data_IF_175436206366
#
_entry.id   IF_175436206366
#
_cell.length_a   1.000
_cell.length_b   1.000
_cell.length_c   1.000
_cell.angle_alpha   90.00
_cell.angle_beta   90.00
_cell.angle_gamma   90.00
#
_symmetry.space_group_name_H-M   'P 1'
#
loop_
_entity.id
_entity.type
_entity.pdbx_description
1 polymer ?
#
# COMPACT_ATOMS: atom_id res chain seq x y z
N UNK A 1 -16.24 -4.51 -19.97
CA UNK A 1 -15.43 -3.53 -19.34
C UNK A 1 -14.41 -2.59 -18.93
N UNK A 2 -14.83 -1.54 -19.99
CA UNK A 2 -13.75 -0.79 -20.93
C UNK A 2 -13.36 0.47 -19.55
N UNK A 3 -14.29 0.68 -18.98
CA UNK A 3 -13.83 2.43 -18.63
C UNK A 3 -13.01 2.15 -17.67
N UNK A 4 -13.16 1.18 -16.20
CA UNK A 4 -12.71 0.93 -14.98
C UNK A 4 -11.21 0.31 -15.68
N UNK A 5 -10.97 0.00 -16.66
CA UNK A 5 -9.51 -0.78 -16.70
C UNK A 5 -8.40 0.69 -18.04
N UNK A 6 -9.54 1.47 -18.16
CA UNK A 6 -8.38 2.79 -18.74
C UNK A 6 -8.11 3.64 -17.60
N UNK A 7 -9.41 3.53 -16.84
CA UNK A 7 -8.76 4.91 -15.79
C UNK A 7 -7.61 3.84 -14.93
N UNK A 8 -7.46 2.98 -14.45
CA UNK A 8 -6.26 2.09 -14.47
C UNK A 8 -5.32 2.08 -14.98
N UNK A 9 -5.03 1.52 -16.09
CA UNK A 9 -3.98 1.51 -17.05
C UNK A 9 -3.38 3.32 -16.79
N UNK A 10 -4.31 4.44 -16.76
CA UNK A 10 -3.88 5.62 -16.59
C UNK A 10 -2.82 6.02 -15.49
N UNK A 11 -3.49 5.55 -14.27
CA UNK A 11 -2.70 5.65 -13.24
C UNK A 11 -1.61 5.08 -12.96
N UNK A 12 -1.44 3.75 -13.71
CA UNK A 12 -0.20 3.08 -13.88
C UNK A 12 0.70 3.29 -14.69
N UNK A 13 0.62 4.28 -15.59
CA UNK A 13 1.33 4.90 -16.63
C UNK A 13 1.73 6.12 -16.05
N UNK A 14 1.25 6.68 -15.35
CA UNK A 14 1.71 7.95 -14.11
C UNK A 14 2.52 7.89 -13.28
N UNK A 15 2.50 6.99 -12.49
CA UNK A 15 3.38 6.22 -11.62
C UNK A 15 4.54 5.49 -12.51
N UNK A 16 4.39 5.13 -13.56
CA UNK A 16 5.24 4.24 -14.52
C UNK A 16 6.40 5.37 -15.10
N UNK A 17 6.00 6.67 -15.16
CA UNK A 17 6.64 8.09 -15.82
C UNK A 17 7.54 8.46 -15.01
N UNK A 18 6.89 8.74 -13.65
CA UNK A 18 7.50 8.79 -12.40
C UNK A 18 8.95 7.91 -12.07
N UNK A 19 8.28 6.90 -11.82
CA UNK A 19 9.53 5.89 -12.48
C UNK A 19 10.94 5.63 -12.43
N UNK A 20 10.25 6.35 -14.44
CA UNK A 20 11.47 6.72 -15.03
C UNK A 20 11.80 7.92 -15.55
N UNK A 21 11.72 8.84 -14.75
CA UNK A 21 11.83 9.96 -14.02
C UNK A 21 13.21 10.14 -12.68
N UNK A 22 12.64 9.24 -12.22
CA UNK A 22 13.68 9.49 -10.95
C UNK A 22 14.67 8.39 -11.27
N UNK A 23 14.69 7.24 -12.03
CA UNK A 23 15.70 5.99 -12.21
C UNK A 23 14.89 5.05 -11.17
N UNK A 24 14.36 3.77 -11.94
CA UNK A 24 13.29 2.00 -10.85
C UNK A 24 14.62 2.43 -9.65
N UNK A 25 15.72 2.19 -9.63
CA UNK A 25 17.05 1.80 -9.00
C UNK A 25 16.80 3.01 -7.18
N UNK A 26 16.18 3.94 -7.67
CA UNK A 26 15.45 5.02 -6.96
C UNK A 26 14.03 5.13 -5.99
N UNK A 27 13.71 4.22 -6.69
CA UNK A 27 11.75 3.57 -6.07
C UNK A 27 12.27 2.75 -5.20
N UNK A 28 11.90 3.69 -3.28
CA UNK A 28 11.88 2.42 -2.81
C UNK A 28 10.36 1.46 -2.48
N UNK A 29 9.59 2.24 -2.84
CA UNK A 29 8.10 2.00 -2.43
C UNK A 29 7.37 2.38 -3.41
N UNK A 30 6.26 1.55 -3.91
CA UNK A 30 4.77 2.69 -4.71
C UNK A 30 4.06 0.98 -4.63
N UNK A 31 2.91 2.11 -4.49
CA UNK A 31 1.67 1.49 -3.89
C UNK A 31 0.51 2.06 -4.74
N UNK A 32 -0.78 1.61 -5.03
CA UNK A 32 -1.47 2.19 -6.10
C UNK A 32 -1.19 3.62 -6.71
N UNK A 33 -1.02 4.50 -5.89
CA UNK A 33 -1.34 5.86 -6.10
C UNK A 33 -0.39 6.63 -5.38
N UNK A 34 0.61 6.15 -5.08
CA UNK A 34 1.56 6.89 -4.26
C UNK A 34 3.00 6.07 -4.47
N UNK A 35 4.42 6.77 -4.43
CA UNK A 35 5.85 6.27 -4.85
C UNK A 35 6.45 6.89 -3.46
N UNK A 36 7.30 6.00 -2.64
CA UNK A 36 8.46 6.78 -1.84
C UNK A 36 9.66 6.44 -2.12
N UNK A 37 10.35 8.12 -2.78
CA UNK A 37 12.04 8.02 -3.27
C UNK A 37 12.62 8.89 -2.21
N UNK A 38 13.75 8.58 -2.29
CA UNK A 38 14.75 9.12 -1.72
C UNK A 38 14.68 10.91 -2.05
N UNK A 39 14.90 12.07 -0.59
CA UNK A 39 14.13 13.51 -0.94
C UNK A 39 14.98 14.32 -2.00
N UNK A 40 16.56 13.30 -2.33
CA UNK A 40 17.42 14.14 -3.56
C UNK A 40 16.79 13.78 -4.64
N UNK A 41 15.73 12.98 -4.78
CA UNK A 41 15.03 13.09 -6.05
C UNK A 41 14.17 13.83 -6.43
N UNK A 42 13.45 13.88 -5.75
CA UNK A 42 11.72 15.03 -5.71
C UNK A 42 11.80 16.15 -6.09
N UNK A 43 13.29 17.01 -6.79
CA UNK A 43 13.52 18.01 -7.84
C UNK A 43 13.46 17.49 -8.82
N UNK A 44 13.75 16.42 -9.19
CA UNK A 44 13.32 15.68 -10.84
C UNK A 44 11.58 15.43 -10.87
N UNK A 45 10.87 15.50 -10.63
CA UNK A 45 9.36 15.42 -10.22
C UNK A 45 8.55 16.86 -9.59
N UNK A 46 9.34 18.01 -9.70
CA UNK A 46 8.54 19.03 -8.92
C UNK A 46 7.64 19.71 -9.38
N UNK A 47 7.59 19.72 -11.21
CA UNK A 47 6.54 19.95 -12.32
C UNK A 47 5.47 19.02 -12.14
N UNK A 48 5.70 17.99 -11.45
CA UNK A 48 4.56 17.30 -11.12
C UNK A 48 3.48 17.23 -9.45
N UNK A 49 4.08 18.04 -9.02
CA UNK A 49 4.27 18.02 -7.64
C UNK A 49 3.64 19.06 -6.85
N UNK A 50 2.00 19.39 -6.70
CA UNK A 50 0.91 20.33 -5.95
C UNK A 50 0.14 19.96 -5.26
N UNK A 51 -0.16 20.39 -3.98
CA UNK A 51 -0.82 20.24 -3.30
C UNK A 51 -2.38 20.54 -3.32
N UNK A 52 -2.73 21.46 -4.60
CA UNK A 52 -4.18 21.97 -4.39
C UNK A 52 -4.78 21.77 -5.75
N UNK A 53 -3.63 20.83 -6.96
CA UNK A 53 -3.57 20.56 -8.39
C UNK A 53 -4.31 19.54 -8.49
N UNK A 54 -5.75 19.62 -9.35
CA UNK A 54 -6.20 17.80 -9.06
C UNK A 54 -5.39 16.88 -10.19
N UNK A 55 -5.19 16.30 -9.92
CA UNK A 55 -4.03 14.83 -10.47
C UNK A 55 -2.69 15.14 -9.80
N UNK A 56 -2.34 16.39 -9.85
CA UNK A 56 -1.13 16.65 -9.14
C UNK A 56 -0.70 15.61 -7.88
N UNK A 57 0.79 15.17 -7.53
CA UNK A 57 1.50 14.45 -6.28
C UNK A 57 0.96 15.43 -5.36
N UNK A 58 1.17 15.11 -4.06
CA UNK A 58 1.42 15.82 -2.77
C UNK A 58 2.68 14.81 -1.90
N UNK A 59 3.19 15.58 -1.50
CA UNK A 59 4.00 15.24 -0.18
C UNK A 59 3.46 14.53 0.84
N UNK A 60 2.61 12.80 0.91
CA UNK A 60 2.56 12.76 2.35
C UNK A 60 2.87 12.86 3.63
N UNK A 61 3.98 12.50 3.47
CA UNK A 61 4.94 12.29 4.98
C UNK A 61 6.56 12.51 4.36
N UNK A 62 6.97 12.75 4.87
CA UNK A 62 8.69 12.68 4.72
C UNK A 62 9.23 11.34 5.99
N UNK A 63 10.18 10.91 6.42
CA UNK A 63 10.72 9.94 7.14
C UNK A 63 12.11 9.78 6.82
N UNK A 64 12.59 9.37 8.02
CA UNK A 64 14.16 9.50 8.30
C UNK A 64 14.32 7.82 8.08
N UNK A 65 13.67 6.90 8.26
CA UNK A 65 13.73 5.20 8.87
C UNK A 65 12.11 4.79 8.27
N UNK A 66 12.73 3.91 7.10
CA UNK A 66 11.41 3.45 6.72
C UNK A 66 11.89 1.67 6.80
N UNK A 67 11.08 0.69 6.97
CA UNK A 67 11.08 -0.96 7.35
C UNK A 67 10.00 -1.45 6.47
N UNK A 68 10.28 -1.88 5.34
CA UNK A 68 8.79 -2.50 4.60
C UNK A 68 9.09 -4.02 4.86
N UNK A 69 7.66 -4.67 5.14
CA UNK A 69 7.59 -5.71 5.33
C UNK A 69 6.68 -6.56 4.14
N UNK A 70 5.75 -5.54 3.80
CA UNK A 70 5.40 -6.13 2.32
C UNK A 70 4.46 -5.23 1.61
N UNK A 71 3.34 -5.46 0.94
CA UNK A 71 2.49 -4.80 0.23
C UNK A 71 1.23 -4.10 1.35
N UNK A 72 1.66 -2.64 1.30
CA UNK A 72 0.70 -1.77 2.71
C UNK A 72 0.99 -2.76 3.98
N UNK A 73 2.55 -2.98 4.13
CA UNK A 73 3.04 -2.99 5.06
C UNK A 73 4.59 -2.73 5.40
N UNK A 74 4.58 -1.55 6.22
CA UNK A 74 5.76 -0.80 6.45
C UNK A 74 5.98 -0.28 7.49
N UNK A 75 6.84 0.31 8.49
CA UNK A 75 7.03 0.74 9.76
C UNK A 75 7.51 2.57 9.07
N UNK A 76 7.45 3.57 9.58
CA UNK A 76 8.04 4.56 9.54
C UNK A 76 8.43 4.70 10.95
N UNK A 77 9.50 6.59 11.02
CA UNK A 77 9.70 6.59 12.07
C UNK A 77 8.33 7.32 13.30
N UNK A 78 7.06 7.78 11.94
CA UNK A 78 5.95 8.79 12.56
C UNK A 78 5.06 7.50 12.84
N UNK A 79 4.79 6.71 11.54
CA UNK A 79 3.74 5.77 11.76
C UNK A 79 3.75 4.09 11.75
N UNK A 80 2.98 3.44 12.09
CA UNK A 80 2.89 1.89 11.11
C UNK A 80 1.53 1.80 10.10
N UNK A 81 1.93 1.29 8.61
CA UNK A 81 0.75 1.33 7.98
C UNK A 81 1.07 -0.25 7.73
N UNK A 82 -0.36 -1.43 8.39
CA UNK A 82 -0.94 -2.19 8.09
C UNK A 82 -2.17 -2.72 7.24
N UNK A 83 -2.07 -3.24 6.33
CA UNK A 83 -2.79 -3.50 5.47
C UNK A 83 -4.60 -3.92 6.42
N UNK A 84 -5.12 -3.41 6.26
CA UNK A 84 -6.66 -3.77 6.61
C UNK A 84 -6.23 -3.93 8.73
N UNK A 85 -5.49 -3.06 8.96
CA UNK A 85 -5.32 -2.91 10.44
C UNK A 85 -5.81 -1.85 10.93
N UNK A 86 -6.45 -0.54 11.67
CA UNK A 86 -7.19 0.54 11.88
C UNK A 86 -5.67 1.27 12.56
N UNK A 87 -5.78 2.32 12.67
CA UNK A 87 -4.39 2.62 13.70
C UNK A 87 -4.99 2.35 14.87
N UNK A 88 -6.21 2.46 15.37
CA UNK A 88 -7.17 2.17 16.86
C UNK A 88 -6.69 1.01 17.37
N UNK A 89 -6.10 -0.22 16.31
CA UNK A 89 -6.52 -1.25 16.71
C UNK A 89 -5.18 -2.02 17.78
N UNK A 90 -4.91 -2.27 19.17
CA UNK A 90 -4.37 -3.10 19.81
C UNK A 90 -3.57 -4.03 19.84
N UNK A 91 -2.48 -3.85 19.60
CA UNK A 91 -1.20 -4.68 19.60
C UNK A 91 -0.85 -5.52 20.52
N UNK A 92 -1.51 -6.99 20.37
CA UNK A 92 -1.27 -8.06 21.19
C UNK A 92 0.22 -8.46 20.92
N UNK A 93 0.69 -8.70 20.16
CA UNK A 93 2.24 -9.21 19.82
C UNK A 93 2.64 -8.18 18.59
N UNK A 94 3.98 -8.08 18.09
CA UNK A 94 4.78 -7.87 17.13
C UNK A 94 3.61 -7.84 15.93
N UNK A 95 3.25 -9.22 15.67
CA UNK A 95 2.40 -9.18 14.50
C UNK A 95 1.34 -9.61 14.35
N UNK A 96 0.53 -9.60 15.57
CA UNK A 96 -1.15 -9.78 15.42
C UNK A 96 -1.38 -8.54 16.44
N UNK A 97 -2.72 -8.08 16.08
CA UNK A 97 -3.81 -7.08 16.18
C UNK A 97 -5.10 -7.41 16.42
N UNK A 98 -5.88 -6.47 17.56
CA UNK A 98 -7.21 -7.16 17.82
C UNK A 98 -7.33 -5.59 17.67
N UNK A 99 -8.97 -5.59 16.51
CA UNK A 99 -9.51 -4.33 17.00
C UNK A 99 -11.00 -4.60 16.36
N UNK A 100 -12.12 -3.51 16.62
CA UNK A 100 -13.26 -4.23 16.01
C UNK A 100 -13.62 -3.97 14.69
N UNK A 101 -13.81 -4.87 14.25
CA UNK A 101 -14.57 -4.35 12.98
C UNK A 101 -16.05 -5.03 12.44
N UNK A 102 -16.48 -3.71 11.64
CA UNK A 102 -17.57 -3.55 10.87
C UNK A 102 -18.23 -4.94 9.75
N UNK A 103 -18.76 -5.73 10.26
CA UNK A 103 -19.51 -6.84 9.21
C UNK A 103 -19.83 -6.09 8.07
N UNK A 104 -19.10 -6.57 6.64
CA UNK A 104 -20.01 -6.75 5.68
C UNK A 104 -21.73 -6.88 5.40
N UNK A 105 -22.55 -6.71 4.27
CA UNK A 105 -23.22 -7.07 3.90
C UNK A 105 -23.31 -8.42 3.35
N UNK A 106 -23.06 -9.26 3.02
CA UNK A 106 -22.54 -10.85 3.08
C UNK A 106 -23.06 -11.30 4.14
N UNK A 107 -22.44 -11.03 5.67
CA UNK A 107 -22.17 -11.32 6.64
C UNK A 107 -23.92 -11.23 7.12
N UNK A 108 -23.92 -9.64 7.00
CA UNK A 108 -25.48 -9.24 7.54
C UNK A 108 -26.43 -9.89 7.19
N UNK A 109 -26.52 -10.45 5.38
CA UNK A 109 -27.81 -11.33 5.30
C UNK A 109 -27.44 -12.59 5.72
N UNK A 110 -26.15 -13.55 6.09
CA UNK A 110 -26.01 -14.46 6.67
C UNK A 110 -26.77 -15.03 7.91
N UNK A 111 -26.66 -13.86 8.78
CA UNK A 111 -26.84 -13.40 9.89
C UNK A 111 -28.53 -12.90 10.20
N UNK A 112 -28.53 -13.07 9.22
CA UNK A 112 -30.74 -12.78 9.05
C UNK A 112 -31.24 -11.27 9.82
N UNK A 113 -29.58 -10.39 9.89
CA UNK A 113 -29.48 -9.10 10.44
C UNK A 113 -29.47 -7.92 9.40
N UNK A 114 -30.70 -7.66 9.35
CA UNK A 114 -31.24 -5.98 8.32
C UNK A 114 -31.19 -4.68 8.98
N UNK A 115 -31.23 -4.26 9.89
CA UNK A 115 -31.74 -3.15 10.62
C UNK A 115 -30.59 -2.72 11.43
N UNK A 116 -29.49 -3.60 11.63
CA UNK A 116 -28.33 -3.14 12.81
C UNK A 116 -27.18 -3.15 11.85
N UNK A 117 -26.33 -2.41 12.35
CA UNK A 117 -24.66 -2.30 11.84
C UNK A 117 -24.30 -3.20 13.14
N UNK A 118 -23.61 -4.59 13.04
CA UNK A 118 -22.82 -5.83 13.64
C UNK A 118 -21.32 -5.20 13.57
N UNK A 119 -20.77 -5.10 14.36
CA UNK A 119 -19.40 -4.96 15.19
C UNK A 119 -19.01 -5.75 15.30
N UNK A 120 -17.68 -6.81 15.40
CA UNK A 120 -17.20 -7.74 15.66
C UNK A 120 -15.92 -7.28 16.19
N UNK A 121 -15.34 -7.77 17.44
CA UNK A 121 -14.17 -8.01 17.48
C UNK A 121 -13.42 -8.83 16.65
N UNK A 122 -12.20 -8.33 16.23
CA UNK A 122 -11.02 -9.47 15.10
C UNK A 122 -9.85 -9.71 15.79
N UNK A 123 -9.22 -10.58 15.69
CA UNK A 123 -7.96 -10.55 15.76
C UNK A 123 -7.21 -11.31 14.32
N UNK A 124 -6.36 -10.12 13.92
CA UNK A 124 -5.26 -10.78 12.83
C UNK A 124 -4.16 -10.79 12.89
N UNK A 125 -3.19 -12.00 12.40
CA UNK A 125 -1.74 -12.33 12.34
C UNK A 125 -0.91 -11.58 10.77
N UNK A 126 -0.07 -10.85 11.22
CA UNK A 126 0.53 -10.98 9.74
C UNK A 126 1.50 -11.34 9.83
N UNK A 127 1.87 -12.31 8.76
CA UNK A 127 3.25 -13.20 8.74
C UNK A 127 4.02 -12.35 8.27
N UNK A 128 4.11 -11.59 7.82
CA UNK A 128 5.04 -10.60 7.01
C UNK A 128 5.75 -11.69 6.02
N UNK A 129 5.60 -12.84 5.34
CA UNK A 129 6.04 -13.76 4.13
C UNK A 129 5.73 -12.68 2.96
N UNK A 130 6.37 -12.54 2.15
CA UNK A 130 6.46 -11.92 0.52
C UNK A 130 5.99 -13.01 -0.04
N UNK A 131 5.28 -12.85 -1.14
CA UNK A 131 5.35 -14.13 -1.37
C UNK A 131 4.62 -13.79 -3.41
N UNK A 132 4.83 -12.30 -3.77
CA UNK A 132 4.50 -11.62 -5.00
C UNK A 132 5.55 -11.75 -6.05
N UNK A 133 6.99 -12.17 -5.34
CA UNK A 133 7.73 -12.01 -6.01
C UNK A 133 9.06 -12.80 -5.68
N UNK A 134 10.21 -12.69 -6.41
CA UNK A 134 11.59 -12.90 -5.89
C UNK A 134 12.53 -12.23 -5.27
N UNK A 135 12.35 -12.34 -3.42
CA UNK A 135 13.14 -11.11 -3.37
C UNK A 135 14.69 -11.49 -2.97
N UNK A 136 15.20 -10.24 -3.83
CA UNK A 136 16.75 -10.62 -3.37
C UNK A 136 17.45 -10.48 -1.78
N UNK A 137 18.59 -10.48 -1.93
CA UNK A 137 19.35 -10.40 -0.27
C UNK A 137 19.27 -8.60 -0.44
N UNK A 138 19.15 -7.88 -1.05
CA UNK A 138 19.19 -6.66 -1.36
C UNK A 138 18.00 -6.27 -0.54
N UNK A 139 16.94 -6.67 -0.54
CA UNK A 139 15.68 -6.29 -1.02
C UNK A 139 14.86 -5.41 -1.55
N UNK A 140 15.04 -5.91 -3.26
CA UNK A 140 14.98 -5.95 -4.81
C UNK A 140 14.18 -6.93 -4.26
N UNK A 141 12.94 -6.68 -5.26
CA UNK A 141 11.48 -7.77 -5.88
C UNK A 141 11.98 -7.65 -7.01
N UNK A 142 11.87 -8.94 -7.69
CA UNK A 142 11.70 -9.25 -9.72
C UNK A 142 10.47 -10.12 -9.55
N UNK A 143 10.09 -9.81 -10.86
CA UNK A 143 8.74 -10.81 -11.19
C UNK A 143 9.06 -12.18 -11.25
N UNK A 144 7.72 -12.82 -10.53
CA UNK A 144 8.22 -14.45 -11.45
C UNK A 144 8.54 -14.57 -13.15
N UNK A 145 9.35 -15.04 -12.81
CA UNK A 145 9.34 -16.16 -14.52
C UNK A 145 8.59 -16.66 -14.84
N UNK A 146 7.49 -16.51 -15.62
CA UNK A 146 6.58 -18.33 -16.04
C UNK A 146 7.58 -18.43 -17.46
N UNK A 147 8.32 -19.60 -17.11
CA UNK A 147 8.63 -20.67 -18.48
C UNK A 147 7.91 -20.79 -19.13
N UNK A 148 7.56 -20.60 -20.40
CA UNK A 148 6.43 -21.63 -20.98
C UNK A 148 6.86 -22.89 -21.45
N UNK A 149 5.79 -23.70 -21.07
CA UNK A 149 5.85 -24.57 -21.26
C UNK A 149 4.88 -25.47 -22.22
#
# INVERSE_FOLDING_TARGET
MSIPAHITEYGRIMLWDIVETVGIENVIYCDTDSIIIPKSKVGKIVNMVNASELGMLKTEYETEKLRIHGCKDYQTDQFTKIKGVPKSADQITENTFRYNQFLGQSSHLRLEEWNHFIIRETVKTNKRIYDKGNVSASGKVTPFVLGET
#
